data_IF_280080686047
#
_entry.id   IF_280080686047
#
_cell.length_a   1.000
_cell.length_b   1.000
_cell.length_c   1.000
_cell.angle_alpha   90.00
_cell.angle_beta   90.00
_cell.angle_gamma   90.00
#
_symmetry.space_group_name_H-M   'P 1'
#
loop_
_entity.id
_entity.type
_entity.pdbx_description
1 polymer ?
#
# COMPACT_ATOMS: atom_id res chain seq x y z
N UNK A 1 13.81 -12.57 2.14
CA UNK A 1 12.69 -11.99 1.34
C UNK A 1 13.14 -10.21 1.30
N UNK A 2 12.69 -9.54 0.78
CA UNK A 2 12.91 -7.58 0.55
C UNK A 2 12.37 -7.14 1.57
N UNK A 3 13.18 -6.22 1.97
CA UNK A 3 12.64 -5.22 3.31
C UNK A 3 13.12 -4.35 3.11
N UNK A 4 13.03 -2.84 4.10
CA UNK A 4 13.06 -1.85 3.47
C UNK A 4 12.48 -1.22 2.30
N UNK A 5 13.54 -0.26 1.52
CA UNK A 5 13.31 0.27 0.44
C UNK A 5 13.13 -0.71 -0.40
N UNK A 6 14.07 -1.63 -1.04
CA UNK A 6 14.21 -2.43 -1.54
C UNK A 6 12.20 -3.24 -1.77
N UNK A 7 12.15 -3.55 -0.70
CA UNK A 7 10.30 -4.42 -0.28
C UNK A 7 9.32 -2.80 -1.07
N UNK A 8 9.34 -1.64 -0.70
CA UNK A 8 8.60 -0.32 -1.73
C UNK A 8 8.92 -0.38 -2.79
N UNK A 9 9.72 -0.43 -3.38
CA UNK A 9 10.12 -0.67 -4.88
C UNK A 9 9.61 -1.40 -5.74
N UNK A 10 9.46 -2.84 -4.78
CA UNK A 10 9.43 -3.94 -5.51
C UNK A 10 7.51 -3.67 -5.59
N UNK A 11 6.89 -3.46 -4.51
CA UNK A 11 5.49 -2.89 -4.07
C UNK A 11 4.75 -1.71 -4.97
N UNK A 12 5.87 -0.87 -5.17
CA UNK A 12 5.32 0.00 -6.64
C UNK A 12 5.54 -0.58 -7.99
N UNK A 13 6.26 -1.14 -8.08
CA UNK A 13 6.64 -2.25 -9.73
C UNK A 13 5.77 -3.00 -9.91
N UNK A 14 4.99 -3.59 -8.51
CA UNK A 14 4.07 -4.47 -9.11
C UNK A 14 2.76 -3.88 -9.04
N UNK A 15 2.14 -2.83 -8.15
CA UNK A 15 1.17 -1.69 -8.25
C UNK A 15 0.80 -1.05 -10.02
N UNK A 16 2.09 -0.98 -9.95
CA UNK A 16 1.82 -0.16 -11.67
C UNK A 16 1.92 -2.09 -12.76
N UNK A 17 2.19 -2.87 -12.69
CA UNK A 17 2.40 -3.58 -13.39
C UNK A 17 0.64 -4.18 -13.55
N UNK A 18 0.44 -4.52 -12.36
CA UNK A 18 -1.03 -4.53 -12.06
C UNK A 18 -2.00 -4.13 -12.94
N UNK A 19 -1.60 -2.80 -12.97
CA UNK A 19 -3.10 -1.75 -13.34
C UNK A 19 -2.91 -2.02 -15.34
N UNK A 20 -1.85 -3.19 -15.97
CA UNK A 20 -2.71 -4.15 -17.20
C UNK A 20 -3.34 -4.83 -16.96
N UNK A 21 -4.02 -5.44 -15.99
CA UNK A 21 -4.86 -6.48 -15.56
C UNK A 21 -5.94 -5.79 -15.24
N UNK A 22 -6.48 -4.70 -15.36
CA UNK A 22 -8.00 -4.00 -15.17
C UNK A 22 -8.84 -4.12 -15.96
N UNK A 23 -9.02 -4.23 -17.11
CA UNK A 23 -10.03 -4.77 -18.40
C UNK A 23 -11.25 -5.43 -17.27
N UNK A 24 -11.63 -4.61 -17.68
CA UNK A 24 -13.50 -5.30 -17.09
C UNK A 24 -13.88 -5.18 -15.40
N UNK A 25 -12.22 -4.65 -14.44
CA UNK A 25 -12.68 -4.46 -13.17
C UNK A 25 -12.98 -3.91 -12.39
N UNK A 26 -13.14 -2.42 -13.16
CA UNK A 26 -13.73 -1.38 -12.63
C UNK A 26 -13.19 -0.79 -11.38
N UNK A 27 -11.75 -0.24 -11.69
CA UNK A 27 -10.18 -0.09 -10.24
C UNK A 27 -10.99 1.47 -10.04
N UNK A 28 -10.90 1.36 -8.53
CA UNK A 28 -11.23 3.01 -8.18
C UNK A 28 -10.31 4.06 -8.61
N UNK A 29 -10.98 5.20 -8.68
CA UNK A 29 -10.24 6.60 -9.36
C UNK A 29 -9.00 6.96 -8.90
N UNK A 30 -8.91 7.22 -7.17
CA UNK A 30 -7.53 7.19 -6.83
C UNK A 30 -6.16 6.15 -6.45
N UNK A 31 -7.00 5.00 -7.23
CA UNK A 31 -6.20 3.92 -7.23
C UNK A 31 -5.24 4.21 -8.39
N UNK A 32 -5.82 4.32 -9.88
CA UNK A 32 -5.76 4.67 -11.09
C UNK A 32 -4.75 5.71 -10.74
N UNK A 33 -4.84 7.10 -10.68
CA UNK A 33 -4.60 8.40 -10.35
C UNK A 33 -3.01 7.88 -9.57
N UNK A 34 -3.11 7.43 -8.51
CA UNK A 34 -1.85 7.00 -7.69
C UNK A 34 -0.56 6.37 -8.25
N UNK A 35 -1.05 4.73 -8.80
CA UNK A 35 -0.37 4.55 -9.78
C UNK A 35 0.12 4.92 -10.94
N UNK A 36 -0.67 6.02 -11.53
CA UNK A 36 0.32 6.68 -12.71
C UNK A 36 1.27 7.73 -11.96
N UNK A 37 1.47 8.10 -11.08
CA UNK A 37 2.27 8.89 -10.79
C UNK A 37 3.37 7.79 -10.00
N UNK A 38 3.48 6.52 -9.74
CA UNK A 38 4.85 6.23 -9.17
C UNK A 38 5.78 5.49 -10.80
N UNK A 39 7.21 5.62 -10.42
CA UNK A 39 8.50 6.02 -10.76
C UNK A 39 9.23 4.82 -10.17
N UNK A 40 8.75 3.13 -10.17
CA UNK A 40 9.29 2.14 -9.27
C UNK A 40 10.90 2.18 -9.90
N UNK A 41 12.04 2.18 -9.59
CA UNK A 41 13.73 2.53 -9.90
C UNK A 41 14.45 3.84 -9.45
N UNK A 42 13.53 4.76 -9.29
CA UNK A 42 13.91 5.74 -9.34
C UNK A 42 14.11 6.18 -7.76
N UNK A 43 15.21 6.61 -7.05
CA UNK A 43 14.96 6.79 -5.50
C UNK A 43 13.73 7.54 -5.00
N UNK A 44 13.09 6.60 -4.14
CA UNK A 44 11.69 7.69 -3.68
C UNK A 44 10.74 7.70 -4.68
N UNK A 45 10.68 6.84 -5.87
CA UNK A 45 9.56 7.09 -7.34
C UNK A 45 8.68 6.07 -6.35
N UNK A 46 8.53 5.28 -5.31
CA UNK A 46 7.33 4.74 -4.72
C UNK A 46 6.65 5.98 -3.61
N UNK A 47 6.92 7.35 -4.09
CA UNK A 47 6.19 8.24 -3.09
C UNK A 47 5.44 8.88 -4.30
N UNK A 48 3.94 9.39 -4.10
CA UNK A 48 3.42 10.29 -4.51
C UNK A 48 3.03 11.57 -3.47
N UNK A 49 2.62 13.06 -4.56
CA UNK A 49 2.03 13.74 -3.61
C UNK A 49 0.79 13.81 -2.66
N UNK A 50 0.67 14.91 -1.71
CA UNK A 50 -0.45 14.51 -0.98
C UNK A 50 -1.91 14.71 -1.88
N UNK A 51 -2.95 13.91 -1.98
CA UNK A 51 -4.72 14.26 -2.26
C UNK A 51 -5.46 14.60 -1.08
N UNK A 52 -6.00 15.61 -1.26
CA UNK A 52 -7.00 15.46 -0.31
C UNK A 52 -8.77 14.75 -0.42
N UNK A 53 -8.78 14.48 -1.68
CA UNK A 53 -9.60 13.99 -2.32
C UNK A 53 -8.99 12.08 -1.52
N UNK A 54 -7.97 11.65 -1.61
CA UNK A 54 -7.64 10.53 -1.69
C UNK A 54 -7.93 9.03 -0.42
N UNK A 55 -9.36 9.42 -0.08
CA UNK A 55 -9.95 8.92 1.24
C UNK A 55 -10.64 7.71 0.62
N UNK A 56 -10.81 7.04 -0.50
CA UNK A 56 -11.19 5.75 -1.16
C UNK A 56 -10.53 4.51 0.00
N UNK A 57 -11.30 3.52 -0.11
CA UNK A 57 -10.70 2.16 0.41
C UNK A 57 -9.70 1.53 -0.27
N UNK A 58 -9.17 1.88 -1.42
CA UNK A 58 -8.15 1.13 -2.06
C UNK A 58 -6.81 0.47 -1.65
N UNK A 59 -6.46 1.49 -0.37
CA UNK A 59 -5.17 1.12 0.24
C UNK A 59 -5.70 -0.17 1.22
N UNK A 60 -6.96 0.18 1.85
CA UNK A 60 -6.94 -1.02 2.78
C UNK A 60 -7.34 -2.31 2.04
N UNK A 61 -8.13 -2.44 0.98
CA UNK A 61 -8.39 -3.91 0.36
C UNK A 61 -7.43 -4.58 -0.23
N UNK A 62 -6.02 -4.14 -0.27
CA UNK A 62 -4.57 -5.02 -0.34
C UNK A 62 -4.11 -5.22 0.83
N UNK A 63 -4.15 -4.46 2.23
CA UNK A 63 -2.82 -4.03 3.20
C UNK A 63 -3.12 -5.68 4.30
N UNK A 64 -3.97 -6.53 3.96
CA UNK A 64 -4.16 -8.02 4.77
C UNK A 64 -3.06 -8.92 4.50
N UNK A 65 -2.40 -8.88 3.32
CA UNK A 65 -1.30 -9.56 3.57
C UNK A 65 -0.32 -9.28 4.15
N UNK A 66 -0.43 -8.03 4.47
CA UNK A 66 1.23 -7.48 5.55
C UNK A 66 0.92 -7.80 6.57
N UNK A 67 -0.66 -7.56 7.33
CA UNK A 67 -0.83 -8.65 8.29
C UNK A 67 -0.31 -9.93 8.64
N UNK A 68 -0.64 -10.70 7.37
CA UNK A 68 0.15 -12.17 7.74
C UNK A 68 1.34 -12.40 7.47
N UNK A 69 1.93 -11.24 6.75
CA UNK A 69 3.60 -11.02 6.80
C UNK A 69 4.35 -10.85 7.87
N UNK A 70 3.80 -9.83 8.64
CA UNK A 70 4.20 -9.48 9.88
C UNK A 70 3.41 -9.68 11.32
N UNK A 71 2.96 -10.78 11.89
CA UNK A 71 2.15 -10.48 12.85
C UNK A 71 2.72 -10.85 14.13
N UNK A 72 4.33 -10.95 14.60
CA UNK A 72 4.17 -10.92 15.66
C UNK A 72 4.75 -9.70 16.23
N UNK A 73 4.53 -9.57 17.95
CA UNK A 73 4.31 -8.22 18.56
C UNK A 73 5.77 -7.50 18.21
N UNK A 74 6.68 -7.89 18.07
CA UNK A 74 8.17 -7.40 18.04
C UNK A 74 8.16 -6.93 16.81
N UNK A 75 7.41 -7.38 15.40
CA UNK A 75 7.38 -6.48 14.20
C UNK A 75 6.19 -5.11 14.10
N UNK A 76 5.57 -5.16 14.88
CA UNK A 76 4.43 -3.98 14.76
C UNK A 76 4.95 -2.66 14.40
N UNK A 77 6.12 -2.29 14.59
CA UNK A 77 7.05 -1.32 13.77
C UNK A 77 6.89 -1.37 12.30
N UNK A 78 7.58 -2.68 12.10
CA UNK A 78 7.70 -2.89 10.37
C UNK A 78 6.51 -2.58 9.86
N UNK A 79 5.34 -3.20 10.65
CA UNK A 79 3.69 -3.63 9.83
C UNK A 79 3.14 -2.29 9.95
N UNK A 80 3.53 -1.42 10.64
CA UNK A 80 2.94 0.48 10.86
C UNK A 80 3.85 0.64 9.46
N UNK A 81 4.89 0.85 9.15
CA UNK A 81 5.72 1.38 8.41
C UNK A 81 5.62 1.03 7.43
N UNK A 82 4.67 -0.35 6.74
CA UNK A 82 4.74 -0.77 5.24
C UNK A 82 3.99 -0.62 5.16
N UNK A 83 2.80 -1.03 6.05
CA UNK A 83 1.33 -0.76 5.81
C UNK A 83 0.54 0.93 5.32
N UNK A 84 1.31 1.74 5.81
CA UNK A 84 1.12 3.37 5.76
C UNK A 84 1.74 3.62 4.63
N UNK A 85 3.29 3.07 4.24
CA UNK A 85 3.85 3.43 2.77
C UNK A 85 3.44 2.60 1.68
N UNK A 86 2.73 1.89 2.19
CA UNK A 86 1.83 0.50 0.72
C UNK A 86 0.77 1.17 0.67
N UNK A 87 -0.04 1.81 1.34
CA UNK A 87 -1.23 2.75 0.99
C UNK A 87 -1.26 4.34 0.77
N UNK A 88 -0.28 5.03 1.13
CA UNK A 88 0.43 5.72 0.38
C UNK A 88 1.07 6.16 -0.66
N UNK A 89 1.48 5.07 -1.47
CA UNK A 89 1.88 4.87 -3.20
C UNK A 89 0.21 5.60 -3.41
N UNK A 90 -0.69 4.92 -3.29
CA UNK A 90 -1.91 5.53 -4.21
C UNK A 90 -3.29 6.48 -3.55
N UNK A 91 -3.01 6.61 -2.05
CA UNK A 91 -3.60 7.01 -0.93
C UNK A 91 -3.33 8.09 -0.19
N UNK A 92 -2.89 9.09 -0.44
CA UNK A 92 -1.66 9.97 0.29
C UNK A 92 -2.42 10.71 1.28
N UNK A 93 -3.24 9.97 2.01
CA UNK A 93 -4.33 11.11 2.66
C UNK A 93 -4.57 9.89 4.09
N UNK A 94 -4.62 10.21 4.92
CA UNK A 94 -4.74 9.52 6.98
C UNK A 94 -5.84 8.64 6.47
N UNK A 95 -7.11 8.88 5.82
CA UNK A 95 -8.25 8.43 5.71
C UNK A 95 -8.20 6.91 5.10
N UNK A 96 -6.96 7.15 4.00
CA UNK A 96 -6.90 6.17 2.99
C UNK A 96 -5.94 4.86 3.60
N UNK A 97 -4.29 5.82 3.87
CA UNK A 97 -3.39 4.91 4.14
C UNK A 97 -3.86 4.22 6.03
N UNK A 98 -4.23 5.23 6.69
CA UNK A 98 -4.95 4.25 8.37
C UNK A 98 -5.71 3.57 7.62
N UNK A 99 -6.45 3.24 6.67
CA UNK A 99 -7.29 2.37 6.48
C UNK A 99 -6.67 0.89 5.91
N UNK A 100 -5.33 0.93 5.00
CA UNK A 100 -4.21 -0.12 5.21
C UNK A 100 -3.36 -0.49 6.31
N UNK A 101 -3.32 0.47 7.45
CA UNK A 101 -2.80 -0.06 8.68
C UNK A 101 -4.08 -0.96 9.61
N UNK A 102 -5.13 -0.17 9.69
CA UNK A 102 -6.33 -0.60 10.60
C UNK A 102 -6.23 -2.37 9.77
N UNK A 103 -6.08 -2.52 8.34
CA UNK A 103 -6.49 -4.38 7.59
C UNK A 103 -5.81 -4.58 8.49
N UNK A 104 -4.05 -4.08 7.86
CA UNK A 104 -2.72 -4.99 8.36
C UNK A 104 -2.92 -5.35 9.71
N UNK A 105 -3.11 -4.50 10.42
CA UNK A 105 -2.99 -4.47 11.87
C UNK A 105 -4.19 -5.70 12.29
N UNK A 106 -5.45 -5.50 12.01
CA UNK A 106 -6.35 -6.42 12.12
C UNK A 106 -6.27 -7.96 11.29
N UNK A 107 -5.47 -7.61 10.51
CA UNK A 107 -5.03 -9.45 9.90
C UNK A 107 -3.55 -10.28 11.12
N UNK A 108 -3.08 -8.89 11.06
CA UNK A 108 -1.96 -10.03 12.16
C UNK A 108 -2.44 -10.33 13.67
N UNK A 109 -3.86 -9.70 13.85
CA UNK A 109 -4.20 -10.20 15.56
C UNK A 109 -4.69 -11.33 14.97
N UNK A 110 -5.60 -11.64 13.60
CA UNK A 110 -6.45 -12.86 13.18
C UNK A 110 -5.49 -14.19 12.80
N UNK A 111 -4.20 -13.37 12.77
CA UNK A 111 -3.28 -14.74 12.32
C UNK A 111 -2.54 -15.23 13.98
N UNK A 112 -2.70 -14.28 14.95
CA UNK A 112 -2.34 -15.10 16.41
C UNK A 112 -3.18 -15.98 17.01
#
# INVERSE_FOLDING_TARGET
GLEGEPLLQELARRYVAAMGDMEGRKPGPTSILGTSQLRPGEPEGYRIPFNPTGTGCGAAMRSLAIGLRYPRAAELPTLIRVSIESGRMTHHHPTGYLGALAVALFGALGAR
#
